data_IF_333219948414
#
_entry.id   IF_333219948414
#
_cell.length_a   1.000
_cell.length_b   1.000
_cell.length_c   1.000
_cell.angle_alpha   90.00
_cell.angle_beta   90.00
_cell.angle_gamma   90.00
#
_symmetry.space_group_name_H-M   'P 1'
#
loop_
_entity.id
_entity.type
_entity.pdbx_description
1 polymer ?
#
# COMPACT_ATOMS: atom_id res chain seq x y z
N UNK A 1 43.69 30.02 5.53
CA UNK A 1 44.04 28.94 4.57
C UNK A 1 44.98 28.05 5.96
N UNK A 2 45.95 28.56 6.35
CA UNK A 2 46.93 27.42 7.13
C UNK A 2 46.10 26.90 8.07
N UNK A 3 45.21 27.17 8.96
CA UNK A 3 44.58 26.25 9.63
C UNK A 3 43.55 24.60 9.27
N UNK A 4 42.84 25.81 7.72
CA UNK A 4 41.88 24.21 7.47
C UNK A 4 43.05 23.28 6.56
N UNK A 5 44.36 23.27 7.01
CA UNK A 5 45.35 22.39 6.35
C UNK A 5 46.10 21.78 7.70
N UNK A 6 45.40 21.72 8.88
CA UNK A 6 46.50 21.31 10.39
C UNK A 6 45.92 19.82 10.26
N UNK A 7 46.78 19.03 10.93
CA UNK A 7 46.33 17.87 11.06
C UNK A 7 45.43 18.31 12.00
N UNK A 8 45.57 18.47 13.10
CA UNK A 8 44.59 19.28 14.53
C UNK A 8 43.37 19.59 14.17
N UNK A 9 43.24 20.37 12.92
CA UNK A 9 41.68 20.64 12.74
C UNK A 9 41.12 19.11 11.73
N UNK A 10 41.85 18.37 11.31
CA UNK A 10 41.11 17.55 10.24
C UNK A 10 40.78 16.73 11.58
N UNK A 11 41.48 15.83 12.34
CA UNK A 11 41.44 15.15 13.58
C UNK A 11 39.84 15.95 14.57
N UNK A 12 39.74 17.24 14.65
CA UNK A 12 38.72 17.76 15.16
C UNK A 12 37.43 17.98 14.47
N UNK A 13 37.59 18.15 13.08
CA UNK A 13 36.31 18.00 12.21
C UNK A 13 36.09 16.43 12.04
N UNK A 14 36.78 15.36 12.10
CA UNK A 14 36.08 14.36 11.77
C UNK A 14 35.64 13.57 13.91
N UNK A 15 36.56 13.52 14.70
CA UNK A 15 35.68 13.77 16.01
C UNK A 15 33.97 14.37 15.76
N UNK A 16 33.86 15.57 15.86
CA UNK A 16 33.26 16.38 15.78
C UNK A 16 31.29 15.63 14.84
N UNK A 17 32.24 15.08 13.58
CA UNK A 17 31.10 14.69 12.43
C UNK A 17 30.60 13.15 13.50
N UNK A 18 32.09 12.33 13.65
CA UNK A 18 31.64 11.39 14.12
C UNK A 18 30.88 11.20 15.35
N UNK A 19 30.87 12.66 15.98
CA UNK A 19 30.29 12.67 17.57
C UNK A 19 28.50 12.85 17.27
N UNK A 20 28.53 13.58 15.87
CA UNK A 20 26.86 14.36 15.43
C UNK A 20 26.47 13.62 14.94
N UNK A 21 26.71 12.48 14.14
CA UNK A 21 26.56 11.00 13.50
C UNK A 21 26.15 10.03 14.60
N UNK A 22 26.45 10.14 15.67
CA UNK A 22 26.30 8.80 16.42
C UNK A 22 24.89 9.70 17.47
N UNK A 23 24.63 11.01 17.07
CA UNK A 23 24.19 11.55 18.15
C UNK A 23 22.31 11.65 17.20
N UNK A 24 22.39 12.18 16.23
CA UNK A 24 21.25 11.65 15.64
C UNK A 24 21.46 11.02 14.13
N UNK A 25 21.55 9.70 14.10
CA UNK A 25 21.37 8.50 13.06
C UNK A 25 20.41 9.35 12.18
N UNK A 26 19.09 9.93 12.58
CA UNK A 26 17.80 9.46 11.63
C UNK A 26 18.30 11.10 10.58
N UNK A 27 19.12 11.94 10.82
CA UNK A 27 19.13 12.84 9.84
C UNK A 27 20.31 12.51 9.23
N UNK A 28 21.09 12.01 9.37
CA UNK A 28 22.15 11.67 8.23
C UNK A 28 21.24 10.19 7.67
N UNK A 29 20.47 9.41 7.85
CA UNK A 29 19.78 8.33 7.41
C UNK A 29 18.97 9.43 6.36
N UNK A 30 18.50 10.66 6.66
CA UNK A 30 17.08 11.17 5.81
C UNK A 30 18.21 12.17 4.37
N UNK A 31 18.97 12.15 4.70
CA UNK A 31 20.10 13.18 4.10
C UNK A 31 20.43 11.92 3.05
N UNK A 32 20.92 10.85 3.50
CA UNK A 32 21.44 9.24 2.48
C UNK A 32 20.16 9.43 1.46
N UNK A 33 18.84 9.34 2.34
CA UNK A 33 17.59 8.88 1.02
C UNK A 33 17.35 9.71 0.00
N UNK A 34 17.50 11.08 0.53
CA UNK A 34 17.52 12.10 -0.50
C UNK A 34 18.37 12.03 -1.64
N UNK A 35 19.55 11.60 -1.49
CA UNK A 35 20.75 11.66 -1.60
C UNK A 35 20.32 10.53 -2.80
N UNK A 36 19.81 9.65 -2.31
CA UNK A 36 20.42 8.26 -3.18
C UNK A 36 18.83 8.33 -4.35
N UNK A 37 17.65 9.22 -4.03
CA UNK A 37 16.59 9.92 -4.82
C UNK A 37 17.13 10.80 -5.95
N UNK A 38 17.84 11.42 -5.81
CA UNK A 38 18.54 11.92 -7.09
C UNK A 38 19.25 11.07 -7.81
N UNK A 39 20.24 10.03 -7.07
CA UNK A 39 20.78 9.20 -8.17
C UNK A 39 19.83 7.71 -9.02
N UNK A 40 18.18 7.54 -8.40
CA UNK A 40 17.81 6.75 -8.95
C UNK A 40 17.11 7.35 -9.39
N UNK A 41 16.29 8.66 -9.33
CA UNK A 41 15.45 9.08 -10.27
C UNK A 41 15.97 8.81 -11.71
N UNK A 42 15.61 8.07 -12.17
CA UNK A 42 15.57 8.26 -13.97
C UNK A 42 14.59 8.69 -14.81
N UNK A 43 14.44 8.90 -15.82
CA UNK A 43 13.20 9.48 -16.78
C UNK A 43 11.81 8.79 -16.62
N UNK A 44 10.79 9.03 -16.27
CA UNK A 44 9.86 8.00 -15.84
C UNK A 44 9.17 8.08 -17.18
N UNK A 45 9.55 6.68 -17.67
CA UNK A 45 8.46 5.66 -19.18
C UNK A 45 7.45 6.05 -18.53
N UNK A 46 6.40 6.36 -19.38
CA UNK A 46 4.65 6.09 -19.14
C UNK A 46 4.27 4.36 -19.21
N UNK A 47 3.84 4.07 -18.01
CA UNK A 47 2.86 2.75 -18.62
C UNK A 47 1.57 2.90 -19.18
N UNK A 48 1.42 2.77 -20.77
CA UNK A 48 0.32 2.48 -20.87
C UNK A 48 -0.49 1.46 -20.20
N UNK A 49 -0.33 0.70 -19.52
CA UNK A 49 -0.85 -0.96 -18.91
C UNK A 49 -2.05 -0.65 -18.21
N UNK A 50 -1.50 0.63 -17.44
CA UNK A 50 -1.95 0.98 -16.03
C UNK A 50 -3.20 2.43 -16.06
N UNK A 51 -4.21 2.23 -15.96
CA UNK A 51 -5.13 3.35 -15.86
C UNK A 51 -5.56 3.57 -14.51
N UNK A 52 -5.30 4.61 -13.49
CA UNK A 52 -5.68 5.14 -12.62
C UNK A 52 -6.98 6.17 -12.69
N UNK A 53 -8.20 5.97 -12.34
CA UNK A 53 -9.37 6.22 -12.38
C UNK A 53 -10.00 6.38 -10.80
N UNK A 54 -9.94 7.86 -10.58
CA UNK A 54 -9.95 8.85 -9.77
C UNK A 54 -11.54 9.50 -9.31
N UNK A 55 -12.10 9.32 -8.18
CA UNK A 55 -13.10 9.87 -7.11
C UNK A 55 -13.23 11.26 -7.04
N UNK A 56 -13.24 11.97 -7.73
CA UNK A 56 -13.37 13.22 -8.32
C UNK A 56 -14.33 14.27 -7.15
N UNK A 57 -14.17 15.28 -6.71
CA UNK A 57 -15.26 16.08 -6.32
C UNK A 57 -16.25 16.38 -7.53
N UNK A 58 -16.36 16.23 -8.53
CA UNK A 58 -17.04 16.05 -9.52
C UNK A 58 -18.05 15.17 -9.71
N UNK A 59 -16.91 13.84 -9.39
CA UNK A 59 -17.91 12.54 -9.25
C UNK A 59 -19.21 12.73 -8.04
N UNK A 60 -18.27 13.63 -7.01
CA UNK A 60 -19.53 13.66 -5.74
C UNK A 60 -20.42 14.80 -6.33
N UNK A 61 -20.58 15.97 -7.14
CA UNK A 61 -21.80 16.12 -7.47
C UNK A 61 -22.62 15.82 -7.96
N UNK A 62 -22.17 14.81 -8.53
CA UNK A 62 -22.96 14.01 -9.97
C UNK A 62 -23.83 13.00 -8.99
N UNK A 63 -22.87 11.74 -7.96
CA UNK A 63 -23.57 11.06 -7.39
C UNK A 63 -23.47 11.10 -6.07
N UNK A 64 -23.42 12.38 -5.16
CA UNK A 64 -23.73 12.34 -3.85
C UNK A 64 -22.46 12.34 -2.64
N UNK A 65 -22.63 11.72 -1.82
CA UNK A 65 -21.80 11.62 -0.15
C UNK A 65 -20.82 10.43 -1.12
N UNK A 66 -19.88 10.70 -0.24
CA UNK A 66 -18.87 9.28 -0.19
C UNK A 66 -19.68 9.09 1.08
N UNK A 67 -19.81 7.53 1.55
CA UNK A 67 -18.81 6.56 0.08
C UNK A 67 -20.15 6.65 -0.35
N UNK A 68 -20.02 6.32 -1.60
CA UNK A 68 -20.79 6.06 -2.81
C UNK A 68 -21.17 4.64 -2.58
N UNK A 69 -23.16 4.63 -3.16
CA UNK A 69 -24.02 3.21 -3.44
C UNK A 69 -22.67 2.48 -3.91
N UNK A 70 -23.28 1.07 -3.78
CA UNK A 70 -22.62 0.59 -4.73
C UNK A 70 -22.77 -0.74 -6.03
N UNK A 71 -23.95 0.33 -6.14
CA UNK A 71 -24.21 -0.07 -7.81
C UNK A 71 -23.25 0.76 -8.52
N UNK A 72 -23.12 2.36 -8.16
CA UNK A 72 -22.09 2.92 -8.87
C UNK A 72 -21.21 1.78 -9.16
N UNK A 73 -20.00 1.19 -8.12
CA UNK A 73 -18.90 0.22 -8.01
C UNK A 73 -19.46 -0.93 -9.03
N UNK A 74 -20.69 -1.06 -8.91
CA UNK A 74 -20.99 -2.59 -10.26
C UNK A 74 -20.57 -1.85 -11.37
N UNK A 75 -21.20 -0.96 -11.68
CA UNK A 75 -21.88 0.05 -13.05
C UNK A 75 -20.14 0.15 -13.49
N UNK A 76 -19.49 0.72 -12.73
CA UNK A 76 -17.64 0.85 -13.04
C UNK A 76 -17.09 -0.68 -13.38
N UNK A 77 -17.32 -1.15 -12.39
CA UNK A 77 -17.05 -2.87 -12.92
C UNK A 77 -17.17 -3.12 -14.61
N UNK A 78 -18.66 -3.39 -14.85
CA UNK A 78 -18.94 -3.52 -16.13
C UNK A 78 -18.40 -2.64 -16.98
N UNK A 79 -18.72 -1.44 -17.19
CA UNK A 79 -18.04 -0.67 -17.63
C UNK A 79 -16.06 -1.06 -18.04
N UNK A 80 -15.84 -0.99 -16.95
CA UNK A 80 -14.29 -1.78 -17.34
C UNK A 80 -13.98 -2.90 -18.48
N UNK A 81 -14.77 -4.08 -17.35
CA UNK A 81 -14.60 -4.82 -18.27
C UNK A 81 -15.28 -4.69 -20.16
N UNK A 82 -16.12 -4.24 -20.48
CA UNK A 82 -16.57 -3.88 -21.28
C UNK A 82 -15.37 -3.02 -22.46
N UNK A 83 -14.40 -2.63 -21.33
CA UNK A 83 -13.27 -1.55 -22.06
C UNK A 83 -11.77 -2.51 -21.75
N UNK A 84 -12.42 -3.59 -21.81
CA UNK A 84 -11.02 -5.02 -21.90
C UNK A 84 -10.36 -4.32 -20.40
N UNK A 85 -10.19 -4.40 -19.62
CA UNK A 85 -9.65 -4.16 -18.44
C UNK A 85 -9.80 -5.41 -17.84
N UNK A 86 -8.27 -5.97 -18.13
CA UNK A 86 -7.75 -7.08 -17.35
C UNK A 86 -8.12 -7.63 -16.00
N UNK A 87 -8.26 -6.69 -15.35
CA UNK A 87 -7.67 -6.26 -13.69
C UNK A 87 -8.28 -5.40 -13.26
N UNK A 88 -9.01 -5.32 -12.22
CA UNK A 88 -9.64 -4.17 -11.89
C UNK A 88 -9.35 -3.98 -10.36
N UNK A 89 -8.43 -2.69 -9.74
CA UNK A 89 -7.96 -3.00 -8.45
C UNK A 89 -9.04 -1.93 -7.59
N UNK A 90 -9.48 -2.17 -6.26
CA UNK A 90 -10.42 -0.91 -5.59
C UNK A 90 -9.43 -0.56 -3.99
N UNK A 91 -8.86 0.55 -4.93
CA UNK A 91 -7.70 1.00 -3.54
C UNK A 91 -9.04 1.53 -2.36
N UNK A 92 -10.20 0.94 -2.15
CA UNK A 92 -11.19 1.69 -1.43
C UNK A 92 -11.38 0.26 -0.02
N UNK A 93 -11.66 0.73 1.06
CA UNK A 93 -12.50 -0.42 1.48
C UNK A 93 -14.04 -0.65 1.57
N UNK A 94 -14.56 -0.98 2.07
CA UNK A 94 -15.65 -1.61 2.12
C UNK A 94 -16.20 -2.22 3.23
N UNK A 95 -16.00 -1.98 4.53
CA UNK A 95 -16.17 -2.52 6.17
C UNK A 95 -17.83 -2.14 6.27
N UNK A 96 -18.48 -1.54 6.00
CA UNK A 96 -20.10 -1.44 5.96
C UNK A 96 -21.30 -1.85 4.73
N UNK A 97 -22.47 -2.41 5.15
CA UNK A 97 -23.20 -2.60 4.54
C UNK A 97 -23.32 -1.44 3.39
N UNK A 98 -24.16 -1.55 2.16
CA UNK A 98 -24.45 -0.33 1.22
C UNK A 98 -25.92 0.39 2.50
N UNK A 99 -25.81 1.35 2.35
CA UNK A 99 -26.78 2.00 2.56
C UNK A 99 -28.29 2.18 1.85
N UNK A 100 -27.89 1.47 0.11
CA UNK A 100 -28.99 1.80 -0.88
C UNK A 100 -29.56 0.32 -0.26
N UNK A 101 -28.66 -0.68 -0.25
CA UNK A 101 -29.22 -2.04 0.13
C UNK A 101 -28.64 -2.83 -1.50
N UNK A 102 -27.56 -2.20 -2.49
CA UNK A 102 -27.36 -2.88 -3.01
C UNK A 102 -25.94 -3.81 -3.13
N UNK A 103 -25.23 -4.30 -1.89
CA UNK A 103 -24.57 -4.70 -1.41
C UNK A 103 -24.58 -6.10 -2.38
N UNK A 104 -25.82 -7.04 -2.69
CA UNK A 104 -25.26 -8.42 -3.68
C UNK A 104 -25.22 -8.13 -4.64
N UNK A 105 -26.02 -6.96 -5.52
CA UNK A 105 -25.53 -6.45 -7.15
C UNK A 105 -24.20 -6.10 -6.92
N UNK A 106 -23.31 -5.69 -6.26
CA UNK A 106 -22.12 -5.35 -6.00
C UNK A 106 -21.18 -6.50 -5.74
N UNK A 107 -22.16 -7.58 -5.08
CA UNK A 107 -21.25 -8.70 -4.49
C UNK A 107 -20.79 -9.87 -5.87
N UNK A 108 -21.82 -10.03 -6.60
CA UNK A 108 -21.99 -10.55 -8.01
C UNK A 108 -20.77 -10.00 -9.01
N UNK A 109 -20.54 -8.77 -8.82
CA UNK A 109 -19.51 -8.20 -9.79
C UNK A 109 -18.13 -8.43 -9.45
N UNK A 110 -17.89 -8.81 -8.11
CA UNK A 110 -16.35 -8.87 -7.58
C UNK A 110 -15.87 -10.22 -8.61
N UNK A 111 -15.82 -11.20 -8.60
CA UNK A 111 -15.69 -12.05 -9.56
C UNK A 111 -15.16 -12.46 -10.21
N UNK A 112 -13.80 -13.00 -11.09
CA UNK A 112 -13.36 -12.56 -12.21
C UNK A 112 -12.37 -10.92 -12.34
N UNK A 113 -10.95 -11.07 -11.74
CA UNK A 113 -10.39 -9.69 -11.90
C UNK A 113 -10.39 -8.53 -11.32
N UNK A 114 -11.48 -8.67 -10.18
CA UNK A 114 -11.35 -7.97 -9.54
C UNK A 114 -10.77 -8.20 -7.83
N UNK A 115 -10.00 -7.31 -7.32
CA UNK A 115 -9.37 -6.88 -6.16
C UNK A 115 -9.93 -5.88 -5.49
N UNK A 116 -9.42 -6.38 -3.94
CA UNK A 116 -10.08 -5.66 -3.04
C UNK A 116 -8.51 -5.27 -1.94
N UNK A 117 -8.73 -4.28 -1.80
CA UNK A 117 -7.74 -3.34 -0.54
C UNK A 117 -8.37 -3.47 1.15
N UNK A 118 -6.89 -4.33 1.43
CA UNK A 118 -7.05 -3.83 3.18
C UNK A 118 -5.68 -2.93 3.49
N UNK A 119 -6.44 -2.44 4.26
CA UNK A 119 -5.44 -1.21 5.21
C UNK A 119 -5.16 -1.38 6.69
N UNK A 120 -4.06 -1.56 6.44
CA UNK A 120 -3.46 -2.30 8.16
C UNK A 120 -3.68 -1.13 8.79
N UNK A 121 -3.85 -1.23 10.58
CA UNK A 121 -4.25 -0.01 11.19
C UNK A 121 -3.55 -0.64 12.77
N UNK A 122 -2.51 0.48 13.08
CA UNK A 122 -1.54 0.38 14.36
C UNK A 122 -2.69 0.20 15.42
N UNK A 123 -4.12 0.40 15.51
CA UNK A 123 -5.08 -0.16 16.54
C UNK A 123 -5.57 -1.74 16.10
N UNK A 124 -5.47 -2.58 17.14
CA UNK A 124 -5.91 -3.94 17.36
C UNK A 124 -7.57 -3.91 17.03
N UNK A 125 -7.82 -4.55 16.21
CA UNK A 125 -9.53 -4.31 15.85
C UNK A 125 -9.60 -6.00 15.95
N UNK A 126 -10.77 -6.42 15.76
CA UNK A 126 -11.28 -7.73 16.60
C UNK A 126 -12.02 -8.44 15.45
N UNK A 127 -11.80 -7.69 14.53
CA UNK A 127 -12.35 -8.73 13.17
C UNK A 127 -11.20 -9.22 12.28
N UNK A 128 -10.93 -10.79 12.40
CA UNK A 128 -10.69 -11.86 11.30
C UNK A 128 -10.68 -11.10 9.74
N UNK A 129 -9.59 -10.61 9.11
CA UNK A 129 -9.71 -10.40 7.59
C UNK A 129 -9.59 -11.53 6.97
N UNK A 130 -9.98 -11.98 5.45
CA UNK A 130 -10.09 -13.10 5.35
C UNK A 130 -8.22 -12.84 4.45
N UNK A 131 -7.03 -14.34 4.32
CA UNK A 131 -5.76 -13.69 3.91
C UNK A 131 -6.09 -14.95 2.82
N UNK A 132 -4.93 -14.84 1.85
CA UNK A 132 -4.94 -15.68 0.87
C UNK A 132 -3.51 -16.72 1.33
N UNK A 133 -3.93 -18.21 1.42
CA UNK A 133 -3.16 -18.48 2.08
C UNK A 133 -1.03 -18.24 1.39
N UNK A 134 -0.61 -18.11 2.19
CA UNK A 134 0.98 -17.95 1.90
C UNK A 134 1.30 -19.15 2.79
N UNK A 135 1.94 -20.07 1.83
CA UNK A 135 3.20 -20.85 2.00
C UNK A 135 4.22 -20.46 2.61
N UNK A 136 4.92 -20.71 4.19
CA UNK A 136 6.58 -20.53 4.36
C UNK A 136 6.85 -21.70 4.54
N UNK A 137 8.46 -21.37 3.67
CA UNK A 137 9.14 -22.84 3.78
C UNK A 137 10.32 -21.99 4.72
N UNK A 138 11.32 -22.42 5.26
CA UNK A 138 12.23 -22.21 6.04
C UNK A 138 12.14 -21.14 7.70
N UNK A 139 12.12 -19.99 8.48
CA UNK A 139 11.83 -19.92 9.03
C UNK A 139 10.94 -19.07 9.30
N UNK A 140 10.63 -18.48 10.34
CA UNK A 140 9.10 -17.51 10.59
C UNK A 140 9.86 -16.30 9.90
N UNK A 141 8.58 -16.18 8.58
CA UNK A 141 8.49 -14.67 8.02
C UNK A 141 8.11 -13.57 9.04
N UNK A 142 7.94 -13.53 9.86
CA UNK A 142 7.16 -12.43 11.44
C UNK A 142 8.29 -11.88 11.93
N UNK A 143 9.56 -12.70 11.89
CA UNK A 143 10.57 -12.23 12.19
C UNK A 143 11.51 -11.06 11.74
N UNK A 144 11.30 -10.92 10.02
CA UNK A 144 12.06 -10.44 9.38
C UNK A 144 10.99 -8.74 8.65
N UNK A 145 9.79 -9.36 9.07
CA UNK A 145 8.25 -8.22 8.02
C UNK A 145 7.79 -7.46 9.60
N UNK A 146 7.44 -6.60 9.44
CA UNK A 146 6.42 -5.35 10.00
C UNK A 146 5.14 -6.31 10.42
N UNK A 147 4.65 -6.61 11.64
CA UNK A 147 3.48 -7.03 12.03
C UNK A 147 2.29 -6.10 12.57
N UNK A 148 1.40 -6.21 11.47
CA UNK A 148 0.65 -4.92 12.52
C UNK A 148 -0.31 -5.62 13.16
N UNK A 149 -1.04 -4.59 14.49
CA UNK A 149 -1.95 -5.28 15.34
C UNK A 149 -3.26 -5.33 14.68
N UNK A 150 -3.77 -4.72 13.90
CA UNK A 150 -5.21 -4.92 13.07
C UNK A 150 -5.34 -4.26 11.49
N UNK A 151 -6.19 -4.62 11.27
CA UNK A 151 -6.36 -4.66 9.66
C UNK A 151 -8.19 -3.48 9.32
N UNK A 152 -8.23 -2.60 8.28
CA UNK A 152 -9.13 -2.20 8.34
C UNK A 152 -9.61 -3.88 7.24
N UNK A 153 -10.47 -3.82 7.69
CA UNK A 153 -11.25 -5.38 6.35
C UNK A 153 -12.30 -4.56 5.79
N UNK A 154 -12.77 -5.78 4.60
CA UNK A 154 -13.88 -5.08 4.11
C UNK A 154 -15.23 -6.10 4.56
N UNK A 155 -16.43 -6.33 3.92
CA UNK A 155 -17.56 -7.17 4.36
C UNK A 155 -16.94 -8.60 3.83
N UNK A 156 -17.19 -9.43 4.74
CA UNK A 156 -16.74 -10.89 4.76
C UNK A 156 -17.29 -11.64 2.93
N UNK A 157 -19.02 -10.93 3.26
CA UNK A 157 -19.36 -11.64 1.60
C UNK A 157 -18.40 -10.80 0.07
N UNK A 158 -17.74 -9.49 0.46
CA UNK A 158 -16.95 -9.26 -0.52
C UNK A 158 -15.80 -9.55 -0.58
N UNK A 159 -15.19 -10.28 0.60
CA UNK A 159 -14.00 -10.82 0.35
C UNK A 159 -13.76 -12.03 0.03
N UNK A 160 -14.74 -12.55 0.06
CA UNK A 160 -15.18 -14.42 -0.23
C UNK A 160 -15.20 -13.77 -1.88
N UNK A 161 -15.92 -12.84 -2.28
CA UNK A 161 -16.45 -12.82 -3.87
C UNK A 161 -15.09 -12.19 -4.68
N UNK A 162 -14.75 -11.66 -4.20
CA UNK A 162 -13.32 -10.94 -4.69
C UNK A 162 -12.33 -11.94 -5.42
N UNK A 163 -11.63 -11.75 -6.17
CA UNK A 163 -10.63 -12.56 -6.90
C UNK A 163 -9.43 -12.55 -6.30
N UNK A 164 -9.18 -11.69 -5.30
CA UNK A 164 -8.22 -11.43 -4.27
C UNK A 164 -8.02 -10.06 -3.71
N UNK A 165 -7.43 -10.26 -2.84
CA UNK A 165 -7.57 -9.07 -1.69
C UNK A 165 -5.89 -9.12 -1.02
N UNK A 166 -5.20 -7.70 -1.29
CA UNK A 166 -4.24 -7.15 -0.97
C UNK A 166 -4.11 -6.17 0.20
N UNK A 167 -2.89 -5.92 0.86
CA UNK A 167 -2.79 -4.61 1.22
C UNK A 167 -2.05 -3.87 0.81
N UNK A 168 -2.65 -2.45 0.49
CA UNK A 168 -2.31 -1.47 0.00
C UNK A 168 -1.78 -0.38 0.58
N UNK A 169 -1.74 -0.52 1.95
CA UNK A 169 -0.55 0.27 2.65
C UNK A 169 0.62 0.33 3.19
N UNK A 170 1.55 1.02 3.46
CA UNK A 170 2.89 1.32 3.35
C UNK A 170 3.30 2.08 4.71
N UNK A 171 4.21 1.15 5.29
CA UNK A 171 5.16 2.62 6.50
C UNK A 171 5.75 3.55 5.47
N UNK A 172 5.50 4.83 5.70
CA UNK A 172 6.94 5.85 5.26
C UNK A 172 7.69 5.47 5.53
N UNK A 173 8.87 6.27 5.55
CA UNK A 173 10.59 6.02 5.75
C UNK A 173 10.57 7.07 6.69
N UNK A 174 11.89 7.15 7.46
CA UNK A 174 11.90 7.99 8.09
C UNK A 174 11.79 9.85 8.25
N UNK A 175 12.10 10.50 6.59
CA UNK A 175 11.66 11.33 6.21
C UNK A 175 10.24 11.38 5.48
N UNK A 176 9.24 10.29 5.76
CA UNK A 176 7.73 10.45 5.22
C UNK A 176 7.81 10.43 4.11
N UNK A 177 8.59 9.93 3.15
CA UNK A 177 8.36 9.23 1.90
C UNK A 177 8.31 8.22 1.94
N UNK A 178 7.18 7.07 0.76
CA UNK A 178 7.25 5.77 0.94
C UNK A 178 8.07 5.78 -0.36
N UNK A 179 8.79 5.13 -0.74
CA UNK A 179 9.95 4.24 -1.29
C UNK A 179 9.75 2.95 -1.82
N UNK A 180 9.11 1.88 -0.77
CA UNK A 180 9.21 0.78 -0.74
C UNK A 180 8.03 0.33 -0.52
N UNK A 181 7.25 -0.43 -1.07
CA UNK A 181 6.56 -1.59 -0.76
C UNK A 181 6.35 -2.89 -0.20
N UNK A 182 6.14 -3.27 0.64
CA UNK A 182 6.74 -4.55 1.07
C UNK A 182 5.73 -5.50 -0.14
N UNK A 183 6.11 -6.85 -0.49
CA UNK A 183 5.46 -7.63 -1.18
C UNK A 183 4.02 -8.45 0.12
N UNK A 184 4.93 -8.52 0.91
CA UNK A 184 4.18 -9.24 2.08
C UNK A 184 4.14 -8.46 3.69
N UNK A 185 2.98 -8.73 4.11
CA UNK A 185 3.11 -7.96 5.40
C UNK A 185 2.34 -8.98 6.17
N UNK A 186 2.64 -8.70 8.20
CA UNK A 186 1.90 -9.11 9.24
C UNK A 186 0.97 -8.70 9.67
N UNK A 187 -0.24 -9.04 9.80
CA UNK A 187 -1.25 -8.66 10.29
C UNK A 187 -1.50 -9.95 11.75
N UNK A 188 -2.06 -9.43 12.84
CA UNK A 188 -1.60 -10.63 13.68
C UNK A 188 -1.42 -11.96 13.76
N UNK A 189 -0.28 -11.83 13.50
CA UNK A 189 0.43 -13.02 13.39
C UNK A 189 0.47 -13.56 11.88
N UNK A 190 -0.53 -13.76 10.91
CA UNK A 190 -0.60 -13.95 10.33
C UNK A 190 -0.09 -12.98 8.93
N UNK A 191 0.34 -13.87 7.62
CA UNK A 191 0.42 -13.61 6.41
C UNK A 191 -0.42 -13.28 5.19
N UNK A 192 0.05 -11.42 4.32
CA UNK A 192 -1.17 -10.94 3.99
C UNK A 192 -0.15 -10.49 3.12
N UNK A 193 -0.65 -10.97 2.02
CA UNK A 193 0.01 -10.21 0.56
C UNK A 193 -0.28 -8.78 0.40
N UNK A 194 0.53 -8.57 -0.77
CA UNK A 194 0.40 -7.04 -0.92
C UNK A 194 -0.47 -6.74 -1.74
N UNK A 195 -1.20 -5.30 -2.21
CA UNK A 195 -2.00 -5.67 -3.34
C UNK A 195 -1.31 -6.00 -5.25
N UNK A 196 0.05 -5.54 -4.99
CA UNK A 196 0.52 -5.21 -6.11
C UNK A 196 1.35 -7.10 -6.51
N UNK A 197 1.31 -7.51 -5.29
CA UNK A 197 1.38 -9.40 -5.51
C UNK A 197 -0.17 -9.94 -6.27
N UNK A 198 -1.12 -9.42 -5.32
CA UNK A 198 -2.30 -10.11 -5.54
C UNK A 198 -2.80 -9.59 -7.40
N UNK A 199 -2.29 -8.24 -7.48
CA UNK A 199 -2.22 -8.14 -9.10
C UNK A 199 -1.85 -8.86 -10.60
N UNK A 200 -0.48 -8.85 -9.38
CA UNK A 200 0.44 -10.00 -10.78
C UNK A 200 -0.06 -11.19 -10.62
N UNK A 201 -0.56 -12.15 -9.51
CA UNK A 201 -1.38 -13.55 -9.49
C UNK A 201 -2.62 -13.48 -10.29
N UNK A 202 -3.40 -12.49 -10.76
CA UNK A 202 -4.65 -12.70 -11.15
C UNK A 202 -4.37 -12.03 -12.64
N UNK A 203 -3.23 -11.30 -13.23
CA UNK A 203 -2.87 -11.39 -14.79
C UNK A 203 -2.35 -12.52 -15.11
N UNK A 204 -1.51 -13.35 -14.72
CA UNK A 204 -0.67 -14.32 -14.83
C UNK A 204 -1.51 -15.71 -15.09
#
# INVERSE_FOLDING_TARGET
MKILLSPLFAIITTLTLTWLTLLNPTLLQSIDLRISDQLIVKEKEFVEDVVLVDISEKTLEVHGQYPLPRDIYGDLILRLRQANAGVIVFNLSFPEEDRTGQDEGFTLMLPNGVILSHFPSNKAQNRSAYSTAIVQVGGDALDYIYNYPGIAANLEKYENAATGIGIANTLPEIDGVVRRLPMIAGVQDKLYPSIVLEIFKAYT
#
